data_IF_042108470930
#
_entry.id   IF_042108470930
#
_cell.length_a   1.000
_cell.length_b   1.000
_cell.length_c   1.000
_cell.angle_alpha   90.00
_cell.angle_beta   90.00
_cell.angle_gamma   90.00
#
_symmetry.space_group_name_H-M   'P 1'
#
loop_
_entity.id
_entity.type
_entity.pdbx_description
1 polymer ?
#
# COMPACT_ATOMS: atom_id res chain seq x y z
N UNK A 1 -0.73 13.88 -21.77
CA UNK A 1 -0.39 13.86 -20.14
C UNK A 1 -1.73 14.56 -19.55
N UNK A 2 -2.14 14.06 -19.00
CA UNK A 2 -3.14 14.71 -17.86
C UNK A 2 -2.60 15.19 -16.63
N UNK A 3 -3.24 16.58 -16.31
CA UNK A 3 -3.84 17.90 -15.22
C UNK A 3 -3.53 17.22 -13.66
N UNK A 4 -3.51 17.33 -12.70
CA UNK A 4 -3.52 16.88 -11.06
C UNK A 4 -5.13 16.70 -11.28
N UNK A 5 -5.75 17.63 -11.46
CA UNK A 5 -7.13 17.99 -11.70
C UNK A 5 -8.39 17.10 -12.25
N UNK A 6 -7.44 16.65 -14.05
CA UNK A 6 -8.23 15.68 -14.46
C UNK A 6 -7.99 14.35 -14.19
N UNK A 7 -6.60 14.13 -13.47
CA UNK A 7 -6.89 12.74 -12.93
C UNK A 7 -7.49 11.89 -11.35
N UNK A 8 -7.59 13.36 -10.67
CA UNK A 8 -8.55 13.38 -9.86
C UNK A 8 -9.92 13.00 -10.32
N UNK A 9 -10.24 14.09 -10.93
CA UNK A 9 -11.54 14.36 -12.01
C UNK A 9 -11.92 12.20 -12.19
N UNK A 10 -11.52 11.78 -13.03
CA UNK A 10 -11.08 10.29 -13.59
C UNK A 10 -11.52 9.72 -12.42
N UNK A 11 -10.61 9.84 -11.29
CA UNK A 11 -10.81 8.63 -9.88
C UNK A 11 -11.70 8.63 -9.32
N UNK A 12 -12.48 9.96 -9.32
CA UNK A 12 -13.66 10.65 -8.39
C UNK A 12 -15.19 10.30 -9.41
N UNK A 13 -14.85 9.63 -10.95
CA UNK A 13 -15.58 9.54 -11.77
C UNK A 13 -16.14 7.68 -11.51
N UNK A 14 -14.77 7.37 -11.50
CA UNK A 14 -14.40 5.86 -11.43
C UNK A 14 -15.29 5.36 -10.20
N UNK A 15 -14.97 6.35 -9.19
CA UNK A 15 -15.61 5.60 -7.64
C UNK A 15 -17.25 6.02 -7.98
N UNK A 16 -17.50 7.18 -8.63
CA UNK A 16 -19.08 7.50 -8.68
C UNK A 16 -19.98 6.07 -8.33
N UNK A 17 -20.59 6.14 -7.76
CA UNK A 17 -21.96 4.94 -7.56
C UNK A 17 -21.29 3.89 -6.43
N UNK A 18 -19.88 3.57 -6.57
CA UNK A 18 -18.89 2.48 -5.98
C UNK A 18 -18.89 2.74 -4.35
N UNK A 19 -18.63 4.22 -3.93
CA UNK A 19 -17.87 4.75 -2.33
C UNK A 19 -18.26 3.50 -1.05
N UNK A 20 -19.16 3.04 -1.14
CA UNK A 20 -19.12 2.05 -0.28
C UNK A 20 -18.70 1.14 -0.11
N UNK A 21 -18.15 0.56 -1.95
CA UNK A 21 -17.73 -0.99 -1.98
C UNK A 21 -15.98 -0.76 -1.74
N UNK A 22 -15.45 0.52 -2.04
CA UNK A 22 -14.37 1.02 -2.36
C UNK A 22 -14.03 1.52 -0.74
N UNK A 23 -14.84 2.07 -0.13
CA UNK A 23 -14.50 2.34 1.48
C UNK A 23 -14.09 0.58 2.24
N UNK A 24 -15.16 -0.02 1.91
CA UNK A 24 -15.19 -1.63 2.40
C UNK A 24 -13.68 -2.09 2.09
N UNK A 25 -12.96 -2.17 0.77
CA UNK A 25 -12.47 -2.79 0.41
C UNK A 25 -10.80 -2.02 0.70
N UNK A 26 -10.78 -1.14 1.22
CA UNK A 26 -9.41 -0.34 1.91
C UNK A 26 -9.46 -0.91 3.72
N UNK A 27 -11.28 -1.00 3.65
CA UNK A 27 -10.88 -1.05 5.36
C UNK A 27 -10.64 -2.68 5.97
N UNK A 28 -10.85 -3.40 5.23
CA UNK A 28 -10.34 -5.05 4.82
C UNK A 28 -8.80 -5.03 5.52
N UNK A 29 -7.92 -4.57 5.26
CA UNK A 29 -6.87 -4.64 5.73
C UNK A 29 -6.67 -4.25 7.11
N UNK A 30 -7.40 -2.79 7.84
CA UNK A 30 -6.96 -2.13 8.70
C UNK A 30 -7.73 -3.64 9.61
N UNK A 31 -9.25 -3.78 9.07
CA UNK A 31 -9.96 -4.72 10.12
C UNK A 31 -9.29 -5.92 10.52
N UNK A 32 -8.72 -6.45 9.59
CA UNK A 32 -7.72 -7.52 10.05
C UNK A 32 -6.45 -7.46 10.72
N UNK A 33 -5.99 -6.12 10.75
CA UNK A 33 -5.35 -6.22 11.67
C UNK A 33 -5.04 -5.43 13.26
N UNK A 34 -6.62 -4.63 13.05
CA UNK A 34 -7.26 -4.79 14.66
C UNK A 34 -7.36 -6.16 15.29
N UNK A 35 -8.31 -6.90 14.48
CA UNK A 35 -8.85 -8.72 14.45
C UNK A 35 -7.59 -8.98 15.26
N UNK A 36 -5.70 -8.91 14.54
CA UNK A 36 -4.74 -9.33 14.95
C UNK A 36 -4.46 -9.18 16.45
N UNK A 37 -4.69 -7.71 16.14
CA UNK A 37 -4.24 -6.89 17.92
C UNK A 37 -4.83 -7.21 18.99
N UNK A 38 -5.94 -7.53 18.55
CA UNK A 38 -7.62 -7.88 19.39
C UNK A 38 -7.11 -9.48 19.69
N UNK A 39 -6.58 -10.16 19.41
CA UNK A 39 -6.62 -11.85 19.46
C UNK A 39 -4.95 -11.65 20.31
N UNK A 40 -4.14 -10.86 19.90
CA UNK A 40 -2.61 -10.55 20.62
C UNK A 40 -3.19 -10.06 21.80
N UNK A 41 -3.82 -9.37 22.22
CA UNK A 41 -3.96 -7.81 23.73
C UNK A 41 -4.88 -9.27 24.67
N UNK A 42 -5.95 -10.30 23.69
CA UNK A 42 -6.47 -10.95 24.51
C UNK A 42 -5.62 -12.16 24.65
N UNK A 43 -4.56 -13.16 24.30
CA UNK A 43 -4.07 -13.83 24.55
C UNK A 43 -3.36 -13.30 25.91
N UNK A 44 -2.59 -12.24 25.72
CA UNK A 44 -1.47 -11.75 26.80
C UNK A 44 -2.36 -11.52 28.31
N UNK A 45 -3.46 -11.20 27.72
CA UNK A 45 -4.62 -10.88 28.90
C UNK A 45 -5.07 -11.89 29.28
N UNK A 46 -5.35 -13.50 29.14
CA UNK A 46 -5.43 -14.90 29.43
C UNK A 46 -4.49 -15.26 29.96
N UNK A 47 -2.88 -15.26 29.56
CA UNK A 47 -1.81 -15.48 30.23
C UNK A 47 -2.05 -14.87 31.67
N UNK A 48 -1.69 -13.62 31.66
CA UNK A 48 -1.60 -12.53 32.94
C UNK A 48 -2.31 -12.92 33.79
N UNK A 49 -3.39 -13.44 33.48
CA UNK A 49 -4.87 -14.31 34.33
C UNK A 49 -4.58 -15.50 34.92
N UNK A 50 -3.84 -16.08 34.64
CA UNK A 50 -3.66 -17.43 34.54
C UNK A 50 -2.66 -17.80 35.39
N UNK A 51 -1.42 -17.03 35.44
CA UNK A 51 -0.42 -17.03 35.68
C UNK A 51 0.13 -16.37 37.18
N UNK A 52 -0.69 -15.48 37.16
CA UNK A 52 -0.90 -14.27 38.32
C UNK A 52 0.24 -13.62 38.02
N UNK A 53 0.10 -12.14 38.78
CA UNK A 53 0.82 -10.81 38.92
C UNK A 53 2.21 -11.68 39.34
N UNK A 54 3.03 -12.32 39.13
CA UNK A 54 4.71 -12.68 39.10
C UNK A 54 5.15 -11.56 38.92
N UNK A 55 6.65 -10.50 39.65
CA UNK A 55 6.73 -9.25 38.75
C UNK A 55 8.46 -9.29 37.71
N UNK A 56 8.01 -11.02 37.28
CA UNK A 56 9.11 -11.60 36.50
C UNK A 56 8.17 -11.69 35.12
N UNK A 57 7.00 -11.67 35.02
CA UNK A 57 6.31 -11.44 33.81
C UNK A 57 6.12 -10.24 33.17
N UNK A 58 5.90 -8.86 33.85
CA UNK A 58 5.62 -7.84 33.24
C UNK A 58 7.33 -7.59 32.40
N UNK A 59 8.39 -7.80 33.09
CA UNK A 59 9.32 -7.44 32.81
C UNK A 59 9.78 -8.21 31.56
N UNK A 60 9.93 -9.32 31.32
CA UNK A 60 9.49 -10.49 29.90
C UNK A 60 8.27 -9.92 29.23
N UNK A 61 7.31 -9.76 28.80
CA UNK A 61 6.72 -8.99 28.19
C UNK A 61 6.40 -7.68 27.56
N UNK A 62 7.65 -6.59 28.51
CA UNK A 62 8.23 -5.40 28.18
C UNK A 62 9.26 -5.67 27.51
N UNK A 63 10.30 -6.32 27.63
CA UNK A 63 11.85 -6.88 26.91
C UNK A 63 11.05 -7.37 25.85
N UNK A 64 9.96 -8.28 25.58
CA UNK A 64 9.62 -8.96 24.19
C UNK A 64 9.18 -7.94 23.54
N UNK A 65 8.12 -7.05 24.00
CA UNK A 65 7.35 -5.78 23.44
C UNK A 65 8.17 -4.80 22.81
N UNK A 66 9.46 -4.38 23.53
CA UNK A 66 10.39 -3.47 23.05
C UNK A 66 11.45 -4.36 21.89
N UNK A 67 11.43 -5.16 22.47
CA UNK A 67 12.55 -5.99 21.12
C UNK A 67 11.56 -6.83 20.42
N UNK A 68 10.34 -6.67 19.94
CA UNK A 68 9.30 -6.90 19.06
C UNK A 68 9.03 -5.32 17.77
N UNK A 69 8.97 -4.57 18.56
CA UNK A 69 8.74 -3.46 18.15
C UNK A 69 9.63 -2.53 17.57
N UNK A 70 10.73 -2.94 18.34
CA UNK A 70 12.18 -2.85 17.55
C UNK A 70 12.81 -3.30 16.59
N UNK A 71 11.95 -4.50 16.30
CA UNK A 71 12.50 -5.88 15.18
C UNK A 71 12.60 -5.29 14.07
N UNK A 72 13.70 -4.95 13.19
CA UNK A 72 13.47 -4.72 11.23
C UNK A 72 12.78 -6.54 11.14
N UNK A 73 12.75 -7.23 11.58
CA UNK A 73 12.02 -8.60 11.71
C UNK A 73 10.60 -8.56 11.06
N UNK A 74 9.78 -7.40 12.25
CA UNK A 74 8.13 -7.20 12.84
C UNK A 74 7.75 -6.01 11.31
N UNK A 75 8.59 -5.53 11.18
CA UNK A 75 8.51 -3.80 10.49
C UNK A 75 8.56 -4.68 8.55
N UNK A 76 9.62 -5.59 8.29
CA UNK A 76 9.64 -5.92 6.97
C UNK A 76 8.58 -6.68 7.11
N UNK A 77 7.96 -7.54 7.91
CA UNK A 77 6.29 -8.68 7.71
C UNK A 77 5.69 -7.87 7.45
N UNK A 78 5.33 -7.03 8.12
CA UNK A 78 4.01 -5.52 8.06
C UNK A 78 4.11 -5.30 6.95
N UNK A 79 5.48 -4.42 6.52
CA UNK A 79 5.56 -3.84 4.88
C UNK A 79 5.33 -4.60 3.98
N UNK A 80 5.51 -6.41 4.08
CA UNK A 80 5.43 -7.28 3.10
C UNK A 80 3.82 -7.20 2.90
N UNK A 81 3.25 -7.72 4.27
CA UNK A 81 1.23 -7.97 4.21
C UNK A 81 1.13 -6.79 3.44
N UNK A 82 1.24 -5.41 4.09
CA UNK A 82 0.46 -4.26 3.80
C UNK A 82 1.04 -4.26 1.93
N UNK A 83 2.60 -4.70 1.28
CA UNK A 83 2.33 -4.26 0.09
C UNK A 83 1.42 -5.32 -0.73
N UNK A 84 0.97 -6.43 -0.22
CA UNK A 84 0.53 -7.49 -0.74
C UNK A 84 -1.38 -7.06 -0.99
N UNK A 85 -2.20 -6.77 0.69
CA UNK A 85 -2.82 -5.82 0.12
C UNK A 85 -3.20 -4.99 -0.43
N UNK A 86 -2.43 -3.70 -0.55
CA UNK A 86 -1.96 -2.12 -1.14
C UNK A 86 -1.65 -2.65 -2.89
N UNK A 87 -1.28 -3.84 -3.18
CA UNK A 87 -0.78 -4.22 -4.68
C UNK A 87 -2.20 -4.63 -5.25
N UNK A 88 -2.96 -5.39 -4.59
CA UNK A 88 -4.22 -6.27 -4.94
C UNK A 88 -5.53 -4.30 -5.00
N UNK A 89 -5.58 -3.88 -3.79
CA UNK A 89 -5.98 -2.83 -4.49
C UNK A 89 -6.03 -1.99 -5.13
N UNK A 90 -4.82 -1.52 -5.44
CA UNK A 90 -4.08 -0.44 -6.34
C UNK A 90 -4.59 -1.21 -8.12
N UNK A 91 -4.28 -2.86 -7.90
CA UNK A 91 -4.59 -3.27 -9.69
C UNK A 91 -6.30 -2.86 -9.88
N UNK A 92 -6.92 -3.73 -8.52
CA UNK A 92 -8.60 -2.84 -8.45
C UNK A 92 -9.24 -1.74 -9.14
N UNK A 93 -8.47 -0.77 -8.48
CA UNK A 93 -8.86 0.36 -9.52
C UNK A 93 -8.44 0.95 -10.67
N UNK A 94 -6.81 0.75 -11.04
CA UNK A 94 -6.55 0.11 -12.14
C UNK A 94 -7.51 -0.27 -13.41
N UNK A 95 -7.89 -1.67 -13.33
CA UNK A 95 -8.86 -2.33 -14.03
C UNK A 95 -10.26 -1.86 -14.08
N UNK A 96 -10.35 -0.89 -13.03
CA UNK A 96 -12.37 0.16 -12.75
C UNK A 96 -11.61 1.34 -13.88
N UNK A 97 -10.52 1.78 -13.37
CA UNK A 97 -10.16 2.62 -14.49
C UNK A 97 -9.99 2.55 -15.74
N UNK A 98 -9.63 1.47 -16.52
CA UNK A 98 -9.23 0.93 -17.67
C UNK A 98 -10.77 0.34 -18.56
N UNK A 99 -11.91 -0.05 -17.40
CA UNK A 99 -13.06 -0.63 -17.65
C UNK A 99 -13.26 -1.77 -17.93
N UNK A 100 -11.89 -2.66 -17.38
CA UNK A 100 -11.95 -3.87 -17.45
C UNK A 100 -12.39 -4.63 -16.46
N UNK A 101 -12.85 -4.09 -15.33
CA UNK A 101 -14.25 -4.04 -13.92
C UNK A 101 -14.66 -2.96 -13.88
N UNK A 102 -16.21 -3.64 -14.11
CA UNK A 102 -17.10 -2.61 -13.43
C UNK A 102 -17.75 -2.49 -12.24
N UNK A 103 -17.38 -3.61 -11.49
CA UNK A 103 -17.72 -3.74 -9.95
C UNK A 103 -16.29 -4.04 -8.90
N UNK A 104 -16.59 -3.43 -7.67
CA UNK A 104 -15.64 -4.06 -6.94
C UNK A 104 -16.29 -4.93 -5.90
N UNK A 105 -15.11 -5.64 -5.99
CA UNK A 105 -15.58 -6.77 -4.69
C UNK A 105 -14.86 -7.15 -3.36
N UNK A 106 -15.02 -6.64 -2.80
CA UNK A 106 -14.06 -5.95 -1.65
C UNK A 106 -13.06 -7.26 -0.98
N UNK A 107 -13.83 -8.29 -0.33
CA UNK A 107 -12.92 -9.19 0.00
C UNK A 107 -12.42 -10.01 -1.24
N UNK A 108 -12.72 -10.31 -1.99
CA UNK A 108 -12.04 -11.11 -3.51
C UNK A 108 -10.67 -10.16 -3.58
N UNK A 109 -11.00 -8.80 -3.66
CA UNK A 109 -10.13 -8.04 -4.07
C UNK A 109 -9.20 -7.52 -3.57
N UNK A 110 -9.36 -7.03 -2.19
CA UNK A 110 -8.11 -6.94 -1.35
C UNK A 110 -6.90 -8.41 -1.11
N UNK A 111 -7.65 -9.42 -1.72
CA UNK A 111 -6.54 -10.41 -1.28
C UNK A 111 -5.86 -11.11 -2.70
N UNK A 112 -5.91 -9.87 -4.19
CA UNK A 112 -5.49 -9.95 -4.83
C UNK A 112 -4.20 -10.47 -5.02
N UNK A 113 -3.64 -9.98 -4.40
CA UNK A 113 -2.11 -9.60 -4.41
C UNK A 113 -1.42 -11.12 -4.01
N UNK A 114 -2.40 -11.54 -2.58
CA UNK A 114 -2.06 -13.00 -2.21
C UNK A 114 -2.26 -14.36 -2.97
N UNK A 115 -2.80 -13.83 -4.33
CA UNK A 115 -2.84 -15.06 -5.29
C UNK A 115 -1.48 -15.67 -5.97
N UNK A 116 -1.55 -17.22 -6.29
CA UNK A 116 -0.11 -17.76 -6.26
C UNK A 116 0.23 -17.38 -7.31
N UNK A 117 0.50 -16.65 -8.52
CA UNK A 117 0.80 -15.95 -9.72
C UNK A 117 1.72 -14.66 -9.35
N UNK A 118 1.16 -14.08 -8.13
CA UNK A 118 1.59 -12.88 -7.66
C UNK A 118 1.88 -12.60 -6.56
N UNK A 119 2.59 -13.16 -5.64
CA UNK A 119 2.55 -13.26 -4.30
C UNK A 119 4.04 -13.42 -4.40
N UNK A 120 4.57 -14.02 -4.66
CA UNK A 120 6.39 -14.05 -4.72
C UNK A 120 6.53 -13.00 -5.24
N UNK A 121 6.66 -12.39 -6.39
CA UNK A 121 6.84 -10.82 -6.99
C UNK A 121 6.67 -9.83 -5.82
N UNK A 122 4.89 -10.10 -5.47
CA UNK A 122 5.28 -8.91 -4.50
C UNK A 122 5.63 -8.69 -3.09
N UNK A 123 5.95 -10.34 -2.64
CA UNK A 123 6.74 -10.10 -1.50
C UNK A 123 8.55 -9.53 -1.94
N UNK A 124 8.83 -10.05 -3.41
CA UNK A 124 10.14 -9.41 -3.88
C UNK A 124 10.21 -8.16 -3.83
N UNK A 125 9.37 -7.68 -4.78
CA UNK A 125 9.21 -6.20 -4.75
C UNK A 125 9.41 -5.30 -3.79
N UNK A 126 8.61 -5.62 -2.46
CA UNK A 126 8.58 -5.16 -1.04
C UNK A 126 9.90 -5.50 -0.63
N UNK A 127 10.36 -6.57 -0.43
CA UNK A 127 11.44 -6.62 -0.12
C UNK A 127 13.03 -5.77 -0.88
N UNK A 128 13.16 -5.49 -2.40
CA UNK A 128 13.87 -4.79 -2.72
C UNK A 128 13.61 -3.44 -2.85
N UNK A 129 12.53 -3.12 -2.62
CA UNK A 129 12.18 -1.58 -2.95
C UNK A 129 12.31 -1.00 -1.32
N UNK A 130 11.84 -1.89 -0.46
CA UNK A 130 12.56 -1.38 0.87
C UNK A 130 13.74 -1.18 1.11
N UNK A 131 14.68 -2.06 1.03
CA UNK A 131 15.98 -1.98 0.81
C UNK A 131 16.73 -1.00 0.33
N UNK A 132 16.46 -1.16 -1.14
CA UNK A 132 16.83 -0.07 -1.93
C UNK A 132 16.50 1.69 -1.33
N UNK A 133 15.29 1.63 -1.07
CA UNK A 133 14.78 2.90 -0.37
C UNK A 133 15.00 3.59 1.19
N UNK A 134 15.47 2.16 1.83
CA UNK A 134 16.23 2.67 3.24
C UNK A 134 17.82 2.46 2.80
N UNK A 135 18.65 2.10 1.91
CA UNK A 135 19.98 2.29 1.36
C UNK A 135 19.38 4.18 1.12
N UNK A 136 18.90 4.25 0.47
CA UNK A 136 18.86 5.53 -0.04
C UNK A 136 18.67 7.04 0.71
N UNK A 137 18.16 6.42 1.53
CA UNK A 137 17.65 7.54 2.89
C UNK A 137 18.74 7.31 3.71
N UNK A 138 19.44 6.09 4.09
CA UNK A 138 20.52 5.93 4.97
C UNK A 138 21.68 7.09 4.50
N UNK A 139 21.97 7.41 2.91
CA UNK A 139 22.85 8.54 2.68
C UNK A 139 22.49 9.78 2.39
N UNK A 140 21.36 9.91 1.91
CA UNK A 140 20.42 11.21 1.99
C UNK A 140 19.10 11.23 1.89
N UNK A 141 18.44 12.13 3.00
CA UNK A 141 17.20 12.13 2.58
C UNK A 141 16.34 12.71 1.39
N UNK A 142 16.87 13.81 1.12
CA UNK A 142 16.29 14.15 -0.76
C UNK A 142 16.44 13.07 -1.54
N UNK A 143 17.48 12.42 -2.12
CA UNK A 143 17.52 11.38 -2.47
C UNK A 143 16.86 10.13 -2.26
N UNK A 144 16.60 9.71 -0.81
CA UNK A 144 15.59 8.76 -0.37
C UNK A 144 14.35 8.85 -1.19
N UNK A 145 13.92 9.79 -0.62
CA UNK A 145 12.51 10.83 -1.35
C UNK A 145 12.27 10.05 -2.50
N UNK A 146 13.24 11.24 -3.69
CA UNK A 146 13.39 10.58 -5.06
C UNK A 146 12.83 9.39 -5.30
N UNK A 147 13.90 8.62 -4.48
CA UNK A 147 13.83 6.95 -5.25
C UNK A 147 12.79 6.09 -4.71
N UNK A 148 12.18 6.94 -3.91
CA UNK A 148 10.61 6.25 -3.06
C UNK A 148 9.98 6.44 -4.55
N UNK A 149 9.65 7.81 -5.33
CA UNK A 149 8.96 8.40 -5.79
C UNK A 149 9.43 7.00 -7.46
N UNK A 150 10.38 7.09 -7.61
CA UNK A 150 11.12 6.25 -9.26
C UNK A 150 10.77 4.80 -8.41
N UNK A 151 10.52 4.45 -7.50
CA UNK A 151 10.13 2.52 -7.58
C UNK A 151 8.50 2.84 -7.20
N UNK A 152 7.96 3.85 -7.39
CA UNK A 152 6.06 3.65 -6.98
C UNK A 152 5.56 2.69 -7.82
N UNK A 153 5.98 2.88 -9.01
CA UNK A 153 4.96 2.27 -9.97
C UNK A 153 5.27 0.66 -10.32
N UNK A 154 6.85 0.15 -9.59
CA UNK A 154 6.81 -0.69 -9.54
C UNK A 154 5.79 -2.14 -10.12
N UNK A 155 4.24 -2.14 -8.30
CA UNK A 155 3.70 -3.13 -8.23
C UNK A 155 2.95 -3.05 -9.59
N UNK A 156 2.19 -1.70 -10.27
CA UNK A 156 1.50 -1.71 -11.59
C UNK A 156 2.08 -2.30 -12.55
N UNK A 157 3.36 -2.13 -12.61
CA UNK A 157 4.13 -2.74 -14.09
C UNK A 157 3.83 -3.92 -13.79
N UNK A 158 4.52 -5.06 -12.59
CA UNK A 158 4.90 -5.89 -12.39
C UNK A 158 3.07 -6.95 -12.63
N UNK A 159 1.81 -5.78 -12.40
CA UNK A 159 0.70 -6.57 -12.32
C UNK A 159 0.39 -6.60 -14.02
N UNK A 160 0.57 -5.39 -14.61
CA UNK A 160 0.51 -5.44 -16.46
C UNK A 160 1.64 -6.06 -16.79
N UNK A 161 3.02 -6.44 -16.52
CA UNK A 161 3.32 -7.77 -17.34
C UNK A 161 3.27 -9.29 -17.07
N UNK A 162 2.29 -9.80 -16.41
CA UNK A 162 1.75 -10.52 -15.59
C UNK A 162 0.46 -10.72 -16.90
N UNK A 163 -0.17 -10.06 -16.87
CA UNK A 163 -1.61 -10.00 -17.52
C UNK A 163 -1.52 -9.75 -19.29
N UNK A 164 -0.66 -9.26 -19.11
CA UNK A 164 -0.05 -9.26 -21.47
C UNK A 164 0.72 -10.42 -21.25
N UNK A 165 1.79 -11.01 -20.97
CA UNK A 165 2.26 -12.13 -20.92
C UNK A 165 2.04 -13.34 -20.44
N UNK A 166 1.45 -13.30 -19.98
CA UNK A 166 1.32 -14.61 -18.35
C UNK A 166 2.36 -15.10 -17.99
N UNK A 167 3.51 -14.42 -18.38
CA UNK A 167 4.64 -14.77 -17.49
C UNK A 167 5.32 -13.93 -15.92
N UNK A 168 5.90 -14.72 -15.35
CA UNK A 168 6.04 -13.76 -13.94
C UNK A 168 7.55 -12.53 -14.45
N UNK A 169 7.79 -12.04 -14.76
CA UNK A 169 8.79 -10.75 -15.23
C UNK A 169 9.47 -11.10 -13.82
N UNK A 170 11.16 -10.64 -13.94
CA UNK A 170 12.16 -10.19 -13.11
C UNK A 170 11.98 -9.19 -12.33
N UNK A 171 11.80 -9.19 -10.95
CA UNK A 171 11.98 -8.44 -10.25
C UNK A 171 12.59 -7.05 -10.30
N UNK A 172 13.79 -7.25 -10.51
CA UNK A 172 15.17 -6.31 -10.83
C UNK A 172 14.69 -5.15 -12.01
N UNK A 173 14.57 -6.36 -13.64
CA UNK A 173 13.67 -5.67 -14.68
C UNK A 173 12.41 -5.00 -14.28
N UNK A 174 11.60 -5.37 -13.33
CA UNK A 174 10.17 -4.54 -12.73
C UNK A 174 10.39 -3.16 -12.40
N UNK A 175 11.82 -3.13 -11.33
CA UNK A 175 12.53 -1.58 -10.74
C UNK A 175 12.49 -1.15 -11.64
N UNK A 176 13.65 -1.20 -12.49
CA UNK A 176 14.47 -0.50 -13.62
C UNK A 176 13.39 0.24 -14.30
N UNK A 177 12.55 -0.94 -15.02
CA UNK A 177 11.27 -0.16 -15.76
C UNK A 177 10.39 1.26 -15.16
N UNK A 178 10.11 0.69 -13.76
CA UNK A 178 9.69 1.85 -13.05
C UNK A 178 10.46 3.13 -12.66
N UNK A 179 11.54 2.99 -12.54
CA UNK A 179 12.64 3.58 -12.69
C UNK A 179 12.72 4.96 -14.08
N UNK A 180 12.54 4.13 -15.10
CA UNK A 180 12.87 4.41 -16.65
C UNK A 180 11.38 5.34 -16.83
N UNK A 181 10.02 4.71 -16.21
CA UNK A 181 9.04 5.14 -16.69
C UNK A 181 8.80 6.42 -15.91
N UNK A 182 9.59 6.48 -14.60
CA UNK A 182 9.27 7.95 -13.76
C UNK A 182 10.11 8.81 -13.91
N UNK A 183 11.39 8.66 -14.97
CA UNK A 183 12.06 9.25 -15.41
C UNK A 183 11.32 10.69 -15.97
N UNK A 184 11.35 11.90 -15.67
CA UNK A 184 10.84 13.38 -15.90
C UNK A 184 9.52 13.39 -15.12
N UNK A 185 9.16 12.45 -14.51
CA UNK A 185 7.80 12.09 -13.81
C UNK A 185 7.85 12.50 -12.55
N UNK A 186 8.53 12.37 -11.83
CA UNK A 186 8.50 12.26 -9.93
C UNK A 186 8.17 13.52 -9.56
N UNK A 187 8.28 14.67 -10.32
CA UNK A 187 7.73 15.65 -9.65
C UNK A 187 6.06 16.43 -10.02
N UNK A 188 5.51 16.06 -11.05
CA UNK A 188 4.15 15.55 -11.06
C UNK A 188 3.77 14.85 -10.02
N UNK A 189 4.74 13.35 -9.93
CA UNK A 189 3.62 12.34 -9.14
C UNK A 189 3.89 13.34 -6.98
N UNK A 190 4.85 14.00 -7.10
CA UNK A 190 5.02 14.54 -5.80
C UNK A 190 3.66 15.39 -5.44
N UNK A 191 3.83 16.53 -6.67
CA UNK A 191 2.72 17.53 -7.09
C UNK A 191 1.15 17.31 -6.53
N UNK A 192 1.26 15.65 -6.94
CA UNK A 192 -0.43 15.22 -6.91
C UNK A 192 -0.34 15.05 -5.79
N UNK A 193 0.73 14.00 -4.69
CA UNK A 193 0.72 14.00 -3.51
C UNK A 193 0.70 15.33 -2.58
N UNK A 194 1.16 16.51 -2.77
CA UNK A 194 0.81 17.73 -2.32
C UNK A 194 -0.60 17.79 -2.29
N UNK A 195 -1.24 17.77 -3.49
CA UNK A 195 -2.28 18.45 -3.51
C UNK A 195 -3.61 17.90 -2.58
N UNK A 196 -3.45 16.56 -1.91
CA UNK A 196 -3.86 16.11 -0.81
C UNK A 196 -3.74 16.40 0.72
N UNK A 197 -2.37 16.99 1.07
CA UNK A 197 -2.33 17.95 2.43
C UNK A 197 -2.86 18.37 2.64
N UNK A 198 -4.06 19.15 2.03
CA UNK A 198 -5.42 19.69 2.68
C UNK A 198 -6.51 18.64 3.00
N UNK A 199 -6.71 17.81 2.16
CA UNK A 199 -7.22 16.57 2.31
C UNK A 199 -7.09 16.02 3.81
N UNK A 200 -5.78 15.77 3.81
CA UNK A 200 -5.27 14.63 5.22
C UNK A 200 -5.39 15.52 6.35
N UNK A 201 -5.29 17.53 6.39
CA UNK A 201 -5.67 17.86 7.45
C UNK A 201 -7.24 17.87 7.80
N UNK A 202 -8.06 17.92 6.70
CA UNK A 202 -9.18 17.40 6.91
C UNK A 202 -10.01 16.35 7.47
N UNK A 203 -9.41 14.99 7.28
CA UNK A 203 -9.39 13.93 7.61
C UNK A 203 -8.81 13.87 8.92
N UNK A 204 -8.03 14.53 9.56
CA UNK A 204 -7.07 14.12 10.96
C UNK A 204 -8.35 14.80 12.44
N UNK A 205 -8.88 16.23 10.81
CA UNK A 205 -10.06 17.05 12.07
C UNK A 205 -11.24 16.07 12.39
N UNK A 206 -11.91 15.23 11.26
CA UNK A 206 -12.47 14.02 11.71
C UNK A 206 -11.96 12.74 12.39
N UNK A 207 -10.94 13.12 13.28
CA UNK A 207 -10.87 11.95 14.05
C UNK A 207 -10.38 10.67 13.68
N UNK A 208 -9.66 10.99 11.85
CA UNK A 208 -9.76 10.05 11.38
C UNK A 208 -10.61 9.11 10.32
N UNK A 209 -12.20 9.72 10.79
CA UNK A 209 -13.30 8.96 9.70
C UNK A 209 -13.02 9.25 8.23
N UNK A 210 -12.67 10.96 8.17
CA UNK A 210 -12.43 11.20 6.50
C UNK A 210 -11.42 10.13 5.79
N UNK A 211 -10.79 9.67 6.28
CA UNK A 211 -9.96 8.42 5.57
C UNK A 211 -10.34 7.30 5.38
N UNK A 212 -11.67 6.70 5.35
CA UNK A 212 -12.29 6.07 4.92
C UNK A 212 -12.66 6.54 3.51
N UNK A 213 -12.76 7.71 3.31
CA UNK A 213 -12.94 7.78 1.86
C UNK A 213 -11.58 8.62 1.02
N UNK A 214 -11.12 9.18 1.65
CA UNK A 214 -9.62 9.78 1.42
C UNK A 214 -8.93 8.78 0.64
N UNK A 215 -8.50 7.37 2.10
CA UNK A 215 -7.77 6.43 0.62
C UNK A 215 -8.33 5.88 -0.02
N UNK A 216 -9.54 5.64 -0.15
CA UNK A 216 -9.85 4.78 -1.80
C UNK A 216 -9.36 6.07 -3.15
N UNK A 217 -9.76 7.48 -2.57
CA UNK A 217 -9.38 8.67 -3.55
C UNK A 217 -8.12 8.29 -4.00
N UNK A 218 -7.07 8.40 -2.92
CA UNK A 218 -6.12 8.47 -3.15
C UNK A 218 -5.35 7.39 -4.03
N UNK A 219 -5.65 6.26 -3.73
CA UNK A 219 -5.27 5.45 -4.23
C UNK A 219 -5.64 4.94 -5.14
N UNK A 220 -6.92 5.37 -6.17
CA UNK A 220 -7.31 5.40 -7.60
C UNK A 220 -7.05 6.72 -8.11
N UNK A 221 -6.13 7.33 -7.73
CA UNK A 221 -6.25 9.27 -8.23
C UNK A 221 -4.63 8.60 -8.89
N UNK A 222 -3.89 7.58 -7.93
CA UNK A 222 -2.61 6.92 -7.79
C UNK A 222 -2.26 5.79 -9.42
N UNK A 223 -3.46 4.83 -9.02
CA UNK A 223 -3.74 4.43 -10.42
C UNK A 223 -4.29 4.86 -11.96
N UNK A 224 -4.83 6.01 -11.67
CA UNK A 224 -5.08 7.05 -13.34
C UNK A 224 -4.04 7.29 -13.64
N UNK A 225 -2.52 7.95 -12.37
CA UNK A 225 -1.70 8.42 -13.01
C UNK A 225 -0.67 7.85 -13.60
N UNK A 226 -0.75 6.31 -13.05
CA UNK A 226 0.08 5.12 -13.90
C UNK A 226 -1.16 4.56 -15.20
N UNK A 227 -2.18 4.88 -15.36
CA UNK A 227 -3.12 4.28 -16.18
C UNK A 227 -2.45 5.70 -17.35
N UNK A 228 -2.28 7.08 -17.26
CA UNK A 228 -2.24 7.91 -18.12
C UNK A 228 -0.24 8.15 -18.42
N UNK A 229 0.30 7.48 -17.34
CA UNK A 229 1.82 7.55 -17.34
C UNK A 229 1.39 6.35 -18.58
N UNK A 230 1.28 5.28 -18.40
CA UNK A 230 1.64 3.84 -19.32
C UNK A 230 0.89 4.04 -21.07
N UNK A 231 0.49 4.89 -20.90
CA UNK A 231 -0.07 5.37 -22.58
C UNK A 231 0.75 6.43 -23.17
N UNK A 232 1.46 6.94 -22.80
CA UNK A 232 2.25 8.41 -22.67
C UNK A 232 3.66 7.58 -23.37
#
# INVERSE_FOLDING_TARGET
>A
MKTTAELKAEAKQALKGRWGQAVLLNLIPTLLGLAVLFFVLLSGMIVYVLHGSGDGMISSVSDYQQNYSNGVGANLVSSIVSALFMSGISWTYLDLLRGEKTEIEPFKDAFRGFQGVFIAGVILLALLTNIFSTLWALLLIIPGIVKTYSYSQSYFLYYDQIKQTGEKPKVLETITASRRLMSGHKGRLFWLDVTFIGWHILALITFGIGYLWLTPYITATKAAFYKDLSKA
#
